data_IF_400187839250
#
_entry.id   IF_400187839250
#
_cell.length_a   1.000
_cell.length_b   1.000
_cell.length_c   1.000
_cell.angle_alpha   90.00
_cell.angle_beta   90.00
_cell.angle_gamma   90.00
#
_symmetry.space_group_name_H-M   'P 1'
#
loop_
_entity.id
_entity.type
_entity.pdbx_description
1 polymer ?
#
# COMPACT_ATOMS: atom_id res chain seq x y z
N UNK A 1 1.55 -9.22 -30.25
CA UNK A 1 1.82 -7.73 -30.02
C UNK A 1 2.20 -6.98 -29.26
N UNK A 2 1.59 -6.96 -27.97
CA UNK A 2 2.36 -6.39 -26.78
C UNK A 2 3.41 -6.94 -26.28
N UNK A 3 3.20 -8.57 -26.14
CA UNK A 3 4.22 -9.85 -25.33
C UNK A 3 4.93 -9.56 -26.31
N UNK A 4 5.29 -8.98 -27.48
CA UNK A 4 6.41 -9.39 -28.41
C UNK A 4 7.35 -7.93 -28.43
N UNK A 5 6.56 -7.38 -27.74
CA UNK A 5 7.66 -5.59 -27.60
C UNK A 5 8.19 -5.65 -26.46
N UNK A 6 8.29 -6.34 -25.19
CA UNK A 6 8.79 -6.48 -23.90
C UNK A 6 9.67 -7.57 -24.02
N UNK A 7 10.42 -7.73 -24.78
CA UNK A 7 11.49 -8.59 -24.50
C UNK A 7 12.57 -7.64 -23.86
N UNK A 8 12.45 -6.27 -24.53
CA UNK A 8 13.59 -5.56 -24.62
C UNK A 8 13.35 -4.35 -24.00
N UNK A 9 13.18 -3.64 -22.97
CA UNK A 9 12.84 -1.99 -23.39
C UNK A 9 14.13 -1.54 -24.04
N UNK A 10 13.60 -0.19 -24.42
CA UNK A 10 14.25 0.91 -25.32
C UNK A 10 13.67 1.95 -25.40
N UNK A 11 14.81 2.69 -25.35
CA UNK A 11 13.87 4.72 -25.52
C UNK A 11 12.89 4.77 -26.81
N UNK A 12 12.12 3.78 -27.62
CA UNK A 12 11.10 3.95 -28.14
C UNK A 12 10.34 3.14 -27.56
N UNK A 13 10.00 2.58 -26.95
CA UNK A 13 8.97 1.52 -26.35
C UNK A 13 9.09 2.05 -24.68
N UNK A 14 9.74 2.49 -23.98
CA UNK A 14 9.85 2.95 -22.49
C UNK A 14 8.19 3.64 -21.82
N UNK A 15 8.12 4.14 -22.28
CA UNK A 15 6.85 5.18 -22.03
C UNK A 15 5.55 4.27 -22.02
N UNK A 16 4.93 3.55 -23.28
CA UNK A 16 4.58 2.68 -23.76
C UNK A 16 4.34 1.35 -22.99
N UNK A 17 5.12 1.06 -22.76
CA UNK A 17 5.92 -0.21 -21.40
C UNK A 17 5.68 -0.49 -20.41
N UNK A 18 5.82 0.94 -19.78
CA UNK A 18 5.58 1.84 -18.21
C UNK A 18 4.24 2.10 -18.02
N UNK A 19 3.78 2.75 -18.96
CA UNK A 19 2.09 2.98 -18.24
C UNK A 19 1.29 1.77 -19.21
N UNK A 20 1.50 0.73 -19.49
CA UNK A 20 0.80 -0.60 -19.82
C UNK A 20 0.94 -1.49 -18.69
N UNK A 21 2.38 -1.62 -18.13
CA UNK A 21 2.34 -2.22 -17.03
C UNK A 21 2.00 -1.98 -15.74
N UNK A 22 2.49 -0.61 -15.52
CA UNK A 22 1.51 -0.24 -14.69
C UNK A 22 0.03 0.31 -14.44
N UNK A 23 -0.56 0.17 -15.34
CA UNK A 23 -1.96 0.31 -15.29
C UNK A 23 -2.49 -1.31 -15.34
N UNK A 24 -1.40 -2.54 -15.62
CA UNK A 24 -2.06 -3.63 -15.54
C UNK A 24 -1.49 -4.09 -14.14
N UNK A 25 -0.59 -3.70 -13.66
CA UNK A 25 -0.28 -4.20 -11.85
C UNK A 25 -1.42 -2.98 -11.18
N UNK A 26 -1.99 -1.90 -11.57
CA UNK A 26 -2.90 -1.22 -10.80
C UNK A 26 -4.63 -1.87 -10.90
N UNK A 27 -4.65 -2.27 -12.24
CA UNK A 27 -6.08 -3.20 -12.49
C UNK A 27 -5.70 -4.77 -11.13
N UNK A 28 -4.69 -5.55 -11.60
CA UNK A 28 -4.68 -6.49 -10.82
C UNK A 28 -4.97 -6.19 -8.92
N UNK A 29 -4.13 -5.48 -8.94
CA UNK A 29 -4.51 -4.74 -7.13
C UNK A 29 -5.80 -4.45 -7.40
N UNK A 30 -6.37 -3.76 -7.60
CA UNK A 30 -7.82 -3.04 -7.67
C UNK A 30 -8.51 -4.54 -7.83
N UNK A 31 -8.36 -5.51 -8.42
CA UNK A 31 -8.90 -6.85 -8.68
C UNK A 31 -9.14 -7.62 -7.87
N UNK A 32 -8.54 -7.53 -6.90
CA UNK A 32 -7.99 -8.42 -5.29
C UNK A 32 -8.92 -7.91 -4.35
N UNK A 33 -9.30 -6.74 -4.24
CA UNK A 33 -10.55 -6.29 -3.56
C UNK A 33 -12.14 -6.60 -4.53
N UNK A 34 -12.17 -6.97 -5.88
CA UNK A 34 -13.40 -7.34 -5.82
C UNK A 34 -14.01 -8.91 -5.53
N UNK A 35 -13.03 -9.35 -5.18
CA UNK A 35 -13.11 -10.85 -4.42
C UNK A 35 -14.59 -11.45 -3.78
N UNK A 36 -14.81 -12.71 -3.57
CA UNK A 36 -16.28 -12.63 -2.95
C UNK A 36 -15.82 -13.22 -1.46
N UNK A 37 -16.02 -12.49 -0.39
CA UNK A 37 -15.59 -11.92 1.37
C UNK A 37 -15.76 -13.18 1.45
N UNK A 38 -15.82 -14.77 0.77
CA UNK A 38 -15.31 -16.18 1.78
C UNK A 38 -14.56 -16.96 1.59
N UNK A 39 -13.62 -16.31 0.83
CA UNK A 39 -12.49 -16.88 1.29
C UNK A 39 -11.04 -15.90 1.41
N UNK A 40 -11.03 -16.01 3.06
CA UNK A 40 -9.85 -14.84 3.39
C UNK A 40 -8.22 -15.03 3.04
N UNK A 41 -8.03 -16.11 2.87
CA UNK A 41 -6.79 -16.99 2.91
C UNK A 41 -6.36 -16.58 1.36
N UNK A 42 -7.10 -16.96 0.21
CA UNK A 42 -6.65 -16.60 -0.77
C UNK A 42 -6.60 -14.77 -1.22
N UNK A 43 -7.51 -14.31 -0.25
CA UNK A 43 -7.29 -12.47 0.04
C UNK A 43 -6.11 -12.29 0.17
N UNK A 44 -5.74 -12.60 0.95
CA UNK A 44 -4.14 -11.90 1.34
C UNK A 44 -2.88 -12.66 0.47
N UNK A 45 -3.17 -13.86 0.09
CA UNK A 45 -2.33 -14.28 -1.24
C UNK A 45 -2.00 -13.42 -2.31
N UNK A 46 -3.52 -13.26 -2.81
CA UNK A 46 -3.48 -12.57 -4.18
C UNK A 46 -2.91 -10.76 -3.69
N UNK A 47 -3.38 -10.38 -2.72
CA UNK A 47 -2.51 -9.00 -2.65
C UNK A 47 -1.28 -8.90 -2.25
N UNK A 48 -0.84 -9.80 -1.40
CA UNK A 48 0.75 -10.27 -1.67
C UNK A 48 1.36 -10.49 -3.03
N UNK A 49 0.62 -10.99 -3.87
CA UNK A 49 1.06 -11.45 -5.51
C UNK A 49 0.79 -10.02 -6.22
N UNK A 50 -0.30 -9.31 -5.54
CA UNK A 50 -0.49 -7.81 -6.61
C UNK A 50 0.42 -7.38 -5.96
N UNK A 51 0.98 -6.59 -5.03
CA UNK A 51 2.23 -6.30 -4.40
C UNK A 51 3.79 -6.48 -5.05
N UNK A 52 3.82 -7.72 -5.22
CA UNK A 52 5.22 -8.28 -5.90
C UNK A 52 4.68 -8.01 -7.34
N UNK A 53 3.83 -7.85 -7.76
CA UNK A 53 4.17 -7.73 -9.14
C UNK A 53 3.88 -6.32 -9.56
N UNK A 54 3.43 -5.41 -8.97
CA UNK A 54 3.54 -4.29 -8.59
C UNK A 54 5.23 -3.57 -8.89
N UNK A 55 5.54 -4.46 -7.15
CA UNK A 55 7.26 -3.51 -7.56
C UNK A 55 8.01 -4.49 -8.29
N UNK A 56 7.39 -5.47 -8.88
CA UNK A 56 8.35 -6.31 -10.23
C UNK A 56 8.27 -4.97 -11.43
N UNK A 57 7.61 -4.80 -11.55
CA UNK A 57 7.16 -3.47 -12.45
C UNK A 57 8.30 -2.36 -12.27
N UNK A 58 7.97 -1.47 -11.06
CA UNK A 58 9.13 -0.85 -10.51
C UNK A 58 10.61 -1.12 -10.77
N UNK A 59 11.24 -2.29 -10.30
CA UNK A 59 12.21 -3.29 -10.94
C UNK A 59 12.60 -2.84 -12.12
N UNK A 60 11.86 -3.56 -13.33
CA UNK A 60 12.13 -3.22 -14.34
C UNK A 60 12.30 -1.90 -15.14
N UNK A 61 12.21 -1.01 -14.56
CA UNK A 61 12.06 0.50 -15.19
C UNK A 61 13.44 1.20 -14.00
N UNK A 62 14.11 0.56 -13.44
CA UNK A 62 15.01 1.22 -12.20
C UNK A 62 16.24 1.82 -12.61
N UNK A 63 16.46 1.42 -14.26
CA UNK A 63 17.82 1.89 -14.81
C UNK A 63 17.22 2.51 -16.10
N UNK A 64 16.06 3.28 -15.95
CA UNK A 64 15.56 4.04 -16.93
C UNK A 64 14.63 5.09 -15.73
N UNK A 65 14.24 4.78 -15.03
CA UNK A 65 14.31 6.51 -13.63
C UNK A 65 14.28 7.78 -14.11
N UNK A 66 15.75 7.92 -14.11
CA UNK A 66 15.81 8.97 -14.70
C UNK A 66 15.59 9.82 -16.00
N UNK A 67 15.14 8.79 -17.32
CA UNK A 67 14.51 9.29 -18.58
C UNK A 67 12.96 9.72 -18.03
N UNK A 68 12.55 8.73 -17.55
CA UNK A 68 11.04 9.03 -16.75
C UNK A 68 10.62 9.91 -16.25
N UNK A 69 11.35 10.40 -14.96
CA UNK A 69 11.32 11.69 -14.51
C UNK A 69 11.18 13.00 -15.64
N UNK A 70 11.90 12.91 -16.79
CA UNK A 70 11.85 13.45 -17.90
C UNK A 70 10.92 13.68 -18.55
N UNK A 71 10.18 13.15 -19.24
CA UNK A 71 9.81 12.67 -20.08
C UNK A 71 7.75 13.12 -19.78
N UNK A 72 7.24 13.66 -20.91
CA UNK A 72 5.68 13.67 -21.13
C UNK A 72 4.96 13.41 -20.11
N UNK A 73 5.41 11.80 -19.17
CA UNK A 73 4.42 11.26 -18.10
C UNK A 73 4.89 11.74 -16.75
N UNK A 74 6.25 13.00 -16.88
CA UNK A 74 6.35 13.04 -15.38
C UNK A 74 5.53 13.54 -14.42
N UNK A 75 4.46 13.90 -14.90
CA UNK A 75 3.60 14.52 -13.92
C UNK A 75 2.75 13.60 -12.94
N UNK A 76 2.40 12.56 -13.74
CA UNK A 76 2.02 10.82 -13.35
C UNK A 76 3.43 10.37 -12.31
N UNK A 77 4.15 10.58 -12.78
CA UNK A 77 5.65 10.22 -11.94
C UNK A 77 6.18 10.75 -10.55
N UNK A 78 5.99 12.42 -10.47
CA UNK A 78 6.50 13.30 -8.95
C UNK A 78 5.24 12.58 -8.02
N UNK A 79 5.84 12.42 -7.10
CA UNK A 79 5.40 12.10 -5.71
C UNK A 79 5.71 14.00 -5.30
N UNK A 80 4.20 13.91 -4.70
CA UNK A 80 4.08 15.75 -3.57
C UNK A 80 5.69 15.30 -2.25
N UNK A 81 6.06 16.33 -2.74
CA UNK A 81 7.22 16.35 -1.53
C UNK A 81 6.04 16.68 0.07
N UNK A 82 6.21 15.58 0.27
CA UNK A 82 5.93 15.58 1.99
C UNK A 82 6.23 16.20 2.93
N UNK A 83 5.82 16.94 4.15
CA UNK A 83 6.70 17.63 4.69
C UNK A 83 6.79 16.19 6.36
N UNK A 84 7.43 15.83 6.08
CA UNK A 84 7.95 14.59 7.37
C UNK A 84 8.21 14.84 8.67
N UNK A 85 8.01 16.42 8.36
CA UNK A 85 7.77 17.15 10.28
C UNK A 85 6.33 17.15 10.81
N UNK A 86 5.21 17.06 9.55
CA UNK A 86 3.97 17.40 9.88
C UNK A 86 3.39 16.43 10.50
N UNK A 87 2.56 17.15 11.49
CA UNK A 87 2.25 15.90 12.56
C UNK A 87 0.54 16.42 13.02
N UNK A 88 -0.16 15.07 12.39
CA UNK A 88 -1.66 15.08 12.52
C UNK A 88 -2.10 13.75 13.51
N UNK A 89 -3.20 13.61 13.55
CA UNK A 89 -4.03 12.42 13.97
C UNK A 89 -3.43 11.04 13.80
N UNK A 90 -3.34 11.43 12.48
CA UNK A 90 -2.71 9.68 11.85
C UNK A 90 -1.41 9.64 11.94
N UNK A 91 -0.58 10.41 12.12
CA UNK A 91 0.67 10.20 12.14
C UNK A 91 1.27 10.23 13.70
N UNK A 92 0.40 10.85 14.70
CA UNK A 92 0.52 10.76 16.13
C UNK A 92 0.39 9.27 16.22
N UNK A 93 -0.79 8.53 15.87
CA UNK A 93 -1.09 7.18 16.03
C UNK A 93 -0.06 6.26 15.26
N UNK A 94 0.44 6.48 14.39
CA UNK A 94 1.66 5.79 13.33
C UNK A 94 3.10 5.77 14.32
N UNK A 95 2.84 6.99 15.05
CA UNK A 95 4.39 6.91 16.15
C UNK A 95 4.32 6.26 17.24
N UNK A 96 2.88 6.31 18.18
CA UNK A 96 2.78 5.38 19.00
C UNK A 96 2.57 4.07 18.49
N UNK A 97 2.32 3.83 17.46
CA UNK A 97 2.03 2.13 17.25
C UNK A 97 3.80 1.75 17.01
N UNK A 98 4.57 2.55 16.46
CA UNK A 98 5.87 2.46 16.22
C UNK A 98 6.15 2.06 17.58
N UNK A 99 6.21 2.59 19.05
CA UNK A 99 6.45 2.59 20.24
C UNK A 99 5.64 0.97 20.63
N UNK A 100 4.28 1.21 20.18
CA UNK A 100 4.11 -0.56 20.94
C UNK A 100 4.55 -1.65 20.28
N UNK A 101 4.97 -1.54 19.29
CA UNK A 101 5.25 -3.06 18.35
C UNK A 101 6.38 -4.11 19.26
N UNK A 102 7.31 -3.01 19.92
CA UNK A 102 8.27 -3.97 20.43
C UNK A 102 7.28 -4.95 21.52
N UNK A 103 6.39 -4.70 22.17
CA UNK A 103 5.45 -5.30 22.96
C UNK A 103 4.94 -6.44 22.37
N UNK A 104 4.72 -6.35 21.25
CA UNK A 104 3.73 -8.09 20.42
C UNK A 104 4.90 -9.42 20.97
N UNK A 105 3.86 -10.11 21.20
CA UNK A 105 4.97 -11.41 21.78
C UNK A 105 5.39 -11.92 20.94
N UNK A 106 6.78 -12.71 21.04
CA UNK A 106 7.75 -13.20 19.80
C UNK A 106 8.46 -12.48 19.02
N UNK A 107 8.55 -11.28 18.82
CA UNK A 107 9.01 -9.63 18.55
C UNK A 107 10.37 -10.06 17.88
N UNK A 108 10.78 -10.44 16.93
CA UNK A 108 12.18 -10.08 16.72
C UNK A 108 12.86 -9.23 15.96
N UNK A 109 13.98 -8.24 16.46
CA UNK A 109 14.70 -7.13 16.42
C UNK A 109 14.59 -7.12 14.74
N UNK A 110 14.75 -7.98 13.79
CA UNK A 110 15.11 -7.86 12.46
C UNK A 110 13.09 -8.03 11.83
N UNK A 111 12.57 -8.25 12.32
CA UNK A 111 10.53 -8.16 12.35
C UNK A 111 10.44 -6.76 12.69
N UNK A 112 10.91 -6.43 14.06
CA UNK A 112 10.50 -4.75 14.07
C UNK A 112 11.13 -3.98 13.38
N UNK A 113 12.59 -4.32 12.55
CA UNK A 113 12.95 -3.04 12.10
C UNK A 113 12.13 -2.91 10.37
N UNK A 114 11.70 -4.27 9.94
CA UNK A 114 11.34 -4.24 8.35
C UNK A 114 9.04 -3.71 9.03
N UNK A 115 9.19 -3.80 9.63
CA UNK A 115 7.85 -3.11 10.26
C UNK A 115 7.58 -1.83 10.61
N UNK A 116 8.96 -1.28 11.83
CA UNK A 116 9.25 0.22 11.63
C UNK A 116 9.14 1.06 9.99
N UNK A 117 9.91 -0.09 8.89
CA UNK A 117 10.22 0.78 7.97
C UNK A 117 9.01 0.76 7.04
N UNK A 118 8.25 -0.41 7.44
CA UNK A 118 6.17 -0.05 6.55
C UNK A 118 5.60 0.92 7.07
N UNK A 119 6.19 1.56 8.49
CA UNK A 119 5.15 2.69 9.03
C UNK A 119 5.91 3.85 8.64
N UNK A 120 6.86 4.07 8.37
CA UNK A 120 7.46 5.38 8.02
C UNK A 120 7.09 5.42 6.33
N UNK A 121 6.90 4.10 5.47
CA UNK A 121 6.41 4.53 4.32
C UNK A 121 4.92 5.05 4.07
N UNK A 122 4.47 4.33 5.46
CA UNK A 122 2.64 4.80 5.79
C UNK A 122 2.34 6.38 6.05
N UNK A 123 3.79 6.54 6.58
CA UNK A 123 3.60 8.30 7.04
C UNK A 123 3.92 9.26 6.20
N UNK A 124 5.16 8.55 5.02
CA UNK A 124 5.39 9.51 4.22
C UNK A 124 4.23 9.16 2.94
N UNK A 125 3.78 8.39 2.76
CA UNK A 125 2.27 8.69 1.58
C UNK A 125 1.04 9.29 1.85
N UNK A 126 1.15 9.41 3.52
CA UNK A 126 0.33 10.23 4.08
C UNK A 126 0.23 11.55 3.67
N UNK A 127 1.75 11.75 4.27
CA UNK A 127 1.77 13.59 4.48
C UNK A 127 2.27 13.94 2.76
N UNK A 128 3.04 13.70 1.97
CA UNK A 128 3.09 13.25 0.63
C UNK A 128 1.75 13.56 -0.21
N UNK A 129 0.69 12.72 0.22
CA UNK A 129 -0.75 12.94 -0.22
C UNK A 129 -1.79 14.14 0.21
N UNK A 130 -1.22 14.60 1.59
CA UNK A 130 -1.86 15.70 2.02
C UNK A 130 -2.08 16.77 1.39
N UNK A 131 -0.82 17.39 0.39
CA UNK A 131 -1.42 18.12 -0.87
C UNK A 131 -1.78 18.04 -1.76
N UNK A 132 -2.33 17.00 -2.28
CA UNK A 132 -3.47 16.60 -2.83
C UNK A 132 -5.39 16.81 -2.41
N UNK A 133 -5.01 15.57 -1.15
CA UNK A 133 -6.44 15.79 -0.28
C UNK A 133 -6.87 17.44 -0.07
N UNK A 134 -5.62 18.05 0.05
CA UNK A 134 -6.74 19.73 0.20
C UNK A 134 -7.21 20.04 -0.49
N UNK A 135 -6.55 19.90 -1.61
CA UNK A 135 -7.18 20.07 -3.32
C UNK A 135 -8.58 19.41 -3.75
N UNK A 136 -8.94 18.81 -2.69
CA UNK A 136 -10.19 17.93 -3.23
C UNK A 136 -10.82 16.73 -4.20
N UNK A 137 -9.37 16.18 -4.43
CA UNK A 137 -9.61 14.94 -4.94
C UNK A 137 -8.14 14.05 -3.89
N UNK A 138 -8.16 13.15 -3.60
CA UNK A 138 -7.47 12.24 -3.44
C UNK A 138 -6.90 11.27 -4.82
N UNK A 139 -5.51 11.30 -5.36
CA UNK A 139 -5.08 10.80 -5.90
C UNK A 139 -4.79 9.58 -5.89
N UNK A 140 -5.35 8.68 -7.08
CA UNK A 140 -5.34 7.26 -7.46
C UNK A 140 -3.66 7.14 -6.90
N UNK A 141 -3.20 7.54 -7.63
CA UNK A 141 -1.67 6.98 -7.03
C UNK A 141 -1.12 6.78 -5.12
N UNK A 142 -2.40 7.18 -4.32
CA UNK A 142 -1.35 6.93 -2.60
C UNK A 142 -2.01 5.82 -2.92
N UNK A 143 -3.39 5.02 -3.05
CA UNK A 143 -3.51 3.46 -3.01
C UNK A 143 -2.22 2.64 -3.01
N UNK A 144 -1.61 2.98 -4.13
CA UNK A 144 -0.77 2.04 -5.00
C UNK A 144 1.02 2.54 -4.47
N UNK A 145 1.16 3.82 -3.98
CA UNK A 145 3.06 3.71 -3.64
C UNK A 145 2.71 3.47 -2.45
N UNK A 146 2.07 3.03 -1.76
CA UNK A 146 2.60 2.53 0.15
C UNK A 146 2.65 1.11 -0.38
N UNK A 147 2.04 -0.01 -0.69
CA UNK A 147 2.72 -1.35 -1.74
C UNK A 147 3.46 -1.44 -2.40
N UNK A 148 3.91 -0.45 -3.24
CA UNK A 148 5.01 -0.65 -4.45
C UNK A 148 6.17 0.06 -3.47
N UNK A 149 6.56 0.66 -2.56
CA UNK A 149 7.69 0.86 -1.83
C UNK A 149 8.04 0.09 -0.32
N UNK A 150 7.17 -0.69 -0.18
CA UNK A 150 7.28 -1.62 0.61
C UNK A 150 8.86 -2.80 0.68
N UNK A 151 9.41 -3.34 1.30
CA UNK A 151 10.35 -3.90 1.17
C UNK A 151 9.83 -5.15 0.87
N UNK A 152 10.83 -6.47 0.85
CA UNK A 152 10.21 -7.35 0.40
C UNK A 152 10.51 -8.89 1.45
N UNK A 153 11.13 -8.04 2.26
CA UNK A 153 10.65 -8.85 3.77
C UNK A 153 9.56 -8.97 4.48
N UNK A 154 9.04 -7.22 4.37
CA UNK A 154 7.39 -7.08 4.76
C UNK A 154 6.77 -7.82 4.60
N UNK A 155 6.60 -8.07 2.53
CA UNK A 155 5.86 -8.86 1.99
C UNK A 155 5.70 -10.72 2.66
N UNK A 156 7.31 -10.64 3.34
CA UNK A 156 6.99 -12.35 3.20
C UNK A 156 6.23 -12.46 4.90
N UNK A 157 6.43 -11.17 5.59
CA UNK A 157 5.92 -11.09 6.35
C UNK A 157 4.10 -11.10 6.79
N UNK A 158 3.59 -11.00 5.60
CA UNK A 158 2.04 -10.62 5.27
C UNK A 158 1.68 -11.96 4.47
N UNK A 159 2.92 -12.71 3.94
CA UNK A 159 2.86 -14.01 3.64
C UNK A 159 2.68 -14.81 4.40
N UNK A 160 3.48 -15.19 5.31
CA UNK A 160 3.15 -15.83 6.97
C UNK A 160 2.03 -14.80 8.00
N UNK A 161 1.75 -14.30 7.12
CA UNK A 161 0.39 -13.40 8.39
C UNK A 161 0.53 -13.15 10.04
N UNK A 162 1.58 -12.68 10.06
CA UNK A 162 2.70 -12.57 11.17
C UNK A 162 1.32 -11.00 11.96
N UNK A 163 0.99 -10.98 12.77
CA UNK A 163 0.60 -10.28 13.59
C UNK A 163 0.81 -8.70 13.86
N UNK A 164 2.37 -8.16 13.61
CA UNK A 164 2.94 -6.96 13.43
C UNK A 164 2.39 -6.56 11.72
N UNK A 165 2.49 -7.62 11.01
CA UNK A 165 2.48 -6.69 9.54
C UNK A 165 1.15 -6.79 9.30
N UNK A 166 0.04 -7.48 10.21
CA UNK A 166 -1.11 -7.45 9.59
C UNK A 166 -2.10 -6.14 10.26
N UNK A 167 -1.45 -5.60 11.69
CA UNK A 167 -1.75 -4.43 12.53
C UNK A 167 -1.11 -3.26 11.39
N UNK A 168 -0.32 -3.20 10.56
CA UNK A 168 0.31 -2.15 9.88
C UNK A 168 -0.33 -2.22 8.75
N UNK A 169 -0.84 -3.31 8.18
CA UNK A 169 -1.77 -3.57 6.91
C UNK A 169 -3.18 -2.85 7.22
N UNK A 170 -3.50 -2.93 8.31
CA UNK A 170 -5.18 -2.12 9.31
C UNK A 170 -4.89 -0.90 9.15
N UNK A 171 -4.04 -0.16 9.32
CA UNK A 171 -3.76 0.95 9.39
C UNK A 171 -3.63 1.74 7.74
N UNK A 172 -2.66 0.46 6.76
CA UNK A 172 -2.70 0.94 5.37
C UNK A 172 -4.72 1.16 4.89
N UNK A 173 -5.65 0.36 5.70
CA UNK A 173 -6.53 0.43 5.37
C UNK A 173 -7.56 1.47 5.81
N UNK A 174 -6.81 2.51 6.01
CA UNK A 174 -7.86 3.99 6.59
C UNK A 174 -7.18 4.49 5.23
N UNK A 175 -5.98 4.61 5.29
CA UNK A 175 -5.88 5.56 4.00
C UNK A 175 -6.43 4.73 2.75
N UNK A 176 -6.92 3.46 2.30
CA UNK A 176 -8.32 3.07 1.42
C UNK A 176 -8.73 3.57 1.54
N UNK A 177 -9.76 3.72 2.90
CA UNK A 177 -10.94 4.25 2.74
C UNK A 177 -10.93 5.81 2.92
N UNK A 178 -10.09 6.42 2.58
CA UNK A 178 -10.05 7.74 2.68
C UNK A 178 -9.90 8.19 1.24
N UNK A 179 -9.83 7.34 0.48
CA UNK A 179 -10.26 7.25 -0.89
C UNK A 179 -11.28 6.41 -1.80
N UNK A 180 -12.20 6.05 -0.49
CA UNK A 180 -13.54 5.07 -1.00
C UNK A 180 -14.18 5.57 -2.03
N UNK A 181 -14.35 7.33 -2.57
CA UNK A 181 -15.18 8.00 -3.25
C UNK A 181 -14.47 7.29 -4.84
N UNK A 182 -12.62 6.81 -5.23
CA UNK A 182 -12.41 6.49 -6.22
C UNK A 182 -13.22 5.47 -6.23
N UNK A 183 -13.41 5.03 -7.88
CA UNK A 183 -14.04 3.86 -8.39
C UNK A 183 -13.69 2.59 -8.07
N UNK A 184 -12.27 2.30 -8.27
CA UNK A 184 -10.83 1.47 -8.22
C UNK A 184 -11.00 1.04 -6.67
N UNK A 185 -11.40 1.74 -5.55
CA UNK A 185 -11.15 1.18 -4.29
C UNK A 185 -12.49 1.24 -3.53
N UNK A 186 -13.98 2.11 -3.89
CA UNK A 186 -14.77 1.56 -2.97
C UNK A 186 -14.45 0.97 -1.67
N UNK A 187 -14.75 -0.27 -1.62
CA UNK A 187 -15.09 -0.82 0.17
C UNK A 187 -13.99 -1.72 0.22
N UNK A 188 -12.66 -1.53 -0.57
CA UNK A 188 -11.18 -2.22 0.11
C UNK A 188 -10.97 -1.87 1.08
N UNK A 189 -10.55 -0.49 1.58
CA UNK A 189 -10.36 -0.27 2.94
C UNK A 189 -10.80 -0.91 3.94
N UNK A 190 -12.68 -0.80 3.66
CA UNK A 190 -13.47 -1.76 4.99
C UNK A 190 -13.20 -3.61 4.38
N UNK A 191 -12.74 -3.89 3.79
CA UNK A 191 -12.44 -5.74 3.49
C UNK A 191 -11.57 -5.58 4.03
N UNK A 192 -10.99 -4.78 3.69
CA UNK A 192 -9.32 -5.16 3.85
C UNK A 192 -9.15 -4.86 5.44
N UNK A 193 -9.74 -4.44 6.57
CA UNK A 193 -9.81 -4.46 7.83
C UNK A 193 -10.57 -5.27 8.40
N UNK A 194 -11.78 -5.91 7.52
CA UNK A 194 -12.36 -7.30 8.08
C UNK A 194 -11.42 -8.23 7.90
N UNK A 195 -10.94 -8.47 6.67
CA UNK A 195 -10.25 -9.58 6.59
C UNK A 195 -8.84 -9.71 7.60
N UNK A 196 -8.78 -8.44 8.22
CA UNK A 196 -7.23 -8.42 9.10
C UNK A 196 -7.78 -8.51 11.27
N UNK A 197 -8.88 -8.20 11.32
CA UNK A 197 -9.87 -8.26 12.25
C UNK A 197 -9.75 -9.86 12.29
N UNK A 198 -10.34 -10.82 11.18
CA UNK A 198 -10.62 -12.30 11.53
C UNK A 198 -9.35 -12.74 11.52
N UNK A 199 -8.00 -12.37 11.01
CA UNK A 199 -7.04 -13.37 10.78
C UNK A 199 -6.30 -13.03 12.83
N UNK A 200 -6.05 -11.94 13.08
CA UNK A 200 -5.51 -11.42 14.65
C UNK A 200 -6.62 -12.41 15.57
N UNK A 201 -8.45 -11.85 15.21
CA UNK A 201 -8.81 -12.09 16.33
C UNK A 201 -8.85 -11.96 17.36
N UNK A 202 -9.81 -12.19 18.79
CA UNK A 202 -9.88 -10.81 19.83
C UNK A 202 -8.68 -10.86 21.11
N UNK A 203 -7.60 -11.79 20.27
CA UNK A 203 -6.59 -10.65 21.34
C UNK A 203 -5.48 -9.72 21.35
N UNK A 204 -6.26 -9.31 19.90
CA UNK A 204 -5.25 -8.00 19.21
C UNK A 204 -6.57 -6.82 19.27
N UNK A 205 -7.57 -6.69 19.58
CA UNK A 205 -8.70 -5.63 19.64
C UNK A 205 -8.42 -4.24 20.12
N UNK A 206 -7.03 -4.40 20.76
CA UNK A 206 -6.59 -2.89 21.04
C UNK A 206 -6.10 -2.98 20.02
N UNK A 207 -5.15 -3.56 19.37
CA UNK A 207 -4.23 -2.66 18.63
C UNK A 207 -5.08 -2.41 17.12
N UNK A 208 -6.24 -2.88 17.00
CA UNK A 208 -7.37 -2.02 15.85
C UNK A 208 -8.52 -1.26 15.92
N UNK A 209 -8.53 -1.58 17.58
CA UNK A 209 -9.42 -0.01 17.52
C UNK A 209 -9.34 1.33 17.06
N UNK A 210 -8.01 1.92 16.60
CA UNK A 210 -7.89 2.65 16.41
C UNK A 210 -8.21 2.89 14.49
N UNK A 211 -7.62 1.83 13.86
CA UNK A 211 -8.53 1.58 12.58
C UNK A 211 -10.01 1.67 12.70
N UNK A 212 -10.57 0.80 13.61
CA UNK A 212 -12.23 0.74 13.38
C UNK A 212 -12.61 1.96 13.77
N UNK A 213 -11.75 3.04 14.08
CA UNK A 213 -12.90 4.27 14.96
C UNK A 213 -12.93 5.22 13.28
N UNK A 214 -11.82 4.64 12.86
CA UNK A 214 -11.69 5.98 11.58
C UNK A 214 -12.16 4.96 9.99
N UNK A 215 -12.69 3.59 10.50
CA UNK A 215 -12.65 3.16 9.34
C UNK A 215 -14.70 2.16 9.98
N UNK A 216 -15.44 3.15 9.98
CA UNK A 216 -16.33 2.39 10.43
C UNK A 216 -17.48 1.97 9.74
N UNK A 217 -17.91 0.53 10.36
CA UNK A 217 -18.99 0.03 9.57
C UNK A 217 -20.34 0.01 8.33
N UNK A 218 -20.56 0.30 7.56
CA UNK A 218 -21.48 0.43 6.81
C UNK A 218 -22.85 0.26 7.37
N UNK A 219 -23.48 1.52 7.63
CA UNK A 219 -24.98 1.75 7.97
C UNK A 219 -25.82 0.91 6.45
#
# INVERSE_FOLDING_TARGET
MFNESVQEVNEENLIPTFVYSGILGLHFFVDTFSMPGSDLDQFIDKLVQAIKLMRGVRVCFIGWWDVLKECEIRELLQFGHGDMEHTDEFVEHLLALEEKLPGIPGMEEAELEVLHGAIHQLKWVHVSSLFDIHKGSPRPRMITTWPITLAEEYTDLLDQRTPGALIVLAHFSILLYACKEYWAVRNAGRFLLTVVETYLGRDWESWLEWPRSKVPESV
#
